data_IF_296296413705
#
_entry.id   IF_296296413705
#
_cell.length_a   1.000
_cell.length_b   1.000
_cell.length_c   1.000
_cell.angle_alpha   90.00
_cell.angle_beta   90.00
_cell.angle_gamma   90.00
#
_symmetry.space_group_name_H-M   'P 1'
#
loop_
_entity.id
_entity.type
_entity.pdbx_description
1 polymer ?
#
# COMPACT_ATOMS: atom_id res chain seq x y z
N UNK A 1 14.92 -16.97 15.84
CA UNK A 1 14.37 -16.90 17.11
C UNK A 1 13.78 -17.29 17.66
N UNK A 2 12.54 -17.97 17.68
CA UNK A 2 12.02 -19.51 18.26
C UNK A 2 13.01 -20.55 18.63
N UNK A 3 13.38 -20.87 17.34
CA UNK A 3 14.87 -21.93 17.83
C UNK A 3 15.72 -21.48 18.61
N UNK A 4 15.87 -20.17 18.71
CA UNK A 4 17.13 -20.01 19.31
C UNK A 4 16.93 -19.74 20.60
N UNK A 5 15.29 -18.80 20.99
CA UNK A 5 15.07 -18.89 22.32
C UNK A 5 14.76 -19.79 23.04
N UNK A 6 14.69 -21.39 22.28
CA UNK A 6 14.53 -22.95 23.04
C UNK A 6 16.05 -23.15 23.12
N UNK A 7 16.92 -22.39 22.69
CA UNK A 7 18.01 -23.31 22.87
C UNK A 7 18.16 -24.97 21.31
N UNK A 8 17.69 -24.32 20.38
CA UNK A 8 17.58 -25.48 19.24
C UNK A 8 18.89 -25.20 18.39
N UNK A 9 19.25 -25.42 17.76
CA UNK A 9 19.87 -25.56 16.27
C UNK A 9 19.25 -25.41 15.00
N UNK A 10 19.34 -24.91 14.18
CA UNK A 10 18.88 -24.34 12.52
C UNK A 10 19.18 -25.61 12.05
N UNK A 11 20.31 -26.99 12.53
CA UNK A 11 20.74 -27.93 11.62
C UNK A 11 19.49 -28.82 12.30
N UNK A 12 18.94 -29.06 13.01
CA UNK A 12 18.00 -29.54 13.62
C UNK A 12 16.37 -29.54 12.07
N UNK A 13 16.58 -28.83 11.68
CA UNK A 13 15.39 -28.69 11.00
C UNK A 13 16.06 -27.99 9.48
N UNK A 14 15.74 -29.04 8.44
CA UNK A 14 16.22 -28.95 7.07
C UNK A 14 14.40 -27.38 6.38
N UNK A 15 14.97 -26.55 5.86
CA UNK A 15 14.08 -25.57 5.81
C UNK A 15 14.41 -24.85 4.29
N UNK A 16 13.75 -24.52 3.46
CA UNK A 16 14.26 -23.69 2.41
C UNK A 16 13.36 -22.58 2.05
N UNK A 17 13.74 -21.40 1.90
CA UNK A 17 13.31 -20.33 1.47
C UNK A 17 12.94 -19.71 -0.23
N UNK A 18 11.66 -19.88 -0.15
CA UNK A 18 11.12 -19.92 -1.55
C UNK A 18 10.44 -18.19 -1.98
N UNK A 19 10.94 -18.09 -2.87
CA UNK A 19 10.48 -16.71 -3.57
C UNK A 19 8.89 -16.54 -3.32
N UNK A 20 8.12 -15.17 -3.16
CA UNK A 20 6.89 -15.05 -3.47
C UNK A 20 6.57 -13.51 -4.61
N UNK A 21 5.57 -13.90 -4.68
CA UNK A 21 5.15 -12.18 -5.39
C UNK A 21 4.35 -11.69 -4.01
N UNK A 22 4.82 -10.61 -3.77
CA UNK A 22 4.20 -9.41 -2.59
C UNK A 22 2.48 -8.97 -3.02
N UNK A 23 2.07 -8.98 -1.81
CA UNK A 23 0.32 -7.96 -2.16
C UNK A 23 0.80 -6.99 -2.92
N UNK A 24 1.29 -6.20 -2.58
CA UNK A 24 1.58 -4.83 -3.46
C UNK A 24 1.71 -4.97 -4.96
N UNK A 25 3.20 -5.55 -5.18
CA UNK A 25 3.18 -6.55 -6.59
C UNK A 25 1.75 -6.91 -7.13
N UNK A 26 1.08 -7.70 -6.76
CA UNK A 26 0.03 -8.76 -6.96
C UNK A 26 -1.24 -7.72 -7.30
N UNK A 27 -1.27 -6.54 -6.59
CA UNK A 27 -2.37 -5.31 -6.46
C UNK A 27 -1.97 -4.15 -7.49
N UNK A 28 -0.59 -4.08 -7.55
CA UNK A 28 -0.23 -2.77 -8.81
C UNK A 28 -0.26 -3.38 -10.27
N UNK A 29 0.13 -4.47 -9.96
CA UNK A 29 -0.31 -5.49 -11.70
C UNK A 29 -1.55 -5.30 -11.85
N UNK A 30 -2.91 -5.49 -11.01
CA UNK A 30 -3.98 -5.06 -11.33
C UNK A 30 -4.09 -3.67 -11.71
N UNK A 31 -4.07 -2.69 -11.09
CA UNK A 31 -4.18 -1.29 -11.15
C UNK A 31 -3.36 -0.97 -12.59
N UNK A 32 -2.43 -1.51 -12.89
CA UNK A 32 -1.41 -0.94 -14.29
C UNK A 32 0.08 -1.29 -13.77
N UNK A 33 0.55 0.17 -14.25
CA UNK A 33 1.89 0.08 -13.43
C UNK A 33 2.33 1.58 -12.41
N UNK A 34 1.82 1.38 -11.15
CA UNK A 34 1.54 2.55 -10.06
C UNK A 34 2.89 2.75 -9.30
N UNK A 35 3.91 1.49 -9.69
CA UNK A 35 4.82 1.17 -8.56
C UNK A 35 6.28 0.96 -9.56
N UNK A 36 6.11 1.63 -10.61
CA UNK A 36 7.67 1.29 -11.89
C UNK A 36 8.37 2.62 -10.94
N UNK A 37 8.17 3.38 -10.14
CA UNK A 37 9.21 4.26 -9.79
C UNK A 37 9.32 3.68 -7.66
N UNK A 38 9.92 4.45 -7.31
CA UNK A 38 10.15 4.47 -5.53
C UNK A 38 9.32 3.79 -4.94
N UNK A 39 9.26 2.83 -4.25
CA UNK A 39 7.96 2.71 -3.60
C UNK A 39 8.29 2.23 -1.89
N UNK A 40 7.33 2.63 -1.19
CA UNK A 40 7.24 2.18 -0.16
C UNK A 40 6.50 1.61 0.44
N UNK A 41 5.93 0.61 1.54
CA UNK A 41 5.14 -0.38 1.99
C UNK A 41 5.45 -0.16 3.31
N UNK A 42 3.46 0.25 3.88
CA UNK A 42 3.49 0.89 5.09
C UNK A 42 2.18 -0.10 5.86
N UNK A 43 2.02 -0.85 6.77
CA UNK A 43 0.95 -1.56 7.72
C UNK A 43 0.57 -0.61 8.64
N UNK A 44 -1.32 -0.63 8.72
CA UNK A 44 -1.83 0.00 9.67
C UNK A 44 -2.56 -0.31 10.85
N UNK A 45 -1.87 -1.66 10.83
CA UNK A 45 -1.78 -2.87 11.97
C UNK A 45 -1.13 -2.35 13.34
N UNK A 46 -1.78 -2.00 14.12
CA UNK A 46 -1.21 -1.79 15.65
C UNK A 46 -1.20 -2.64 16.49
N UNK A 47 -1.46 -3.75 15.74
CA UNK A 47 -1.07 -5.33 16.82
C UNK A 47 0.47 -5.63 17.71
N UNK A 48 1.24 -5.13 16.81
CA UNK A 48 2.78 -5.49 17.65
C UNK A 48 3.43 -4.07 17.18
N UNK A 49 2.88 -3.22 16.35
CA UNK A 49 4.09 -1.92 16.16
C UNK A 49 2.59 -0.62 16.89
N UNK A 50 3.30 0.05 17.68
CA UNK A 50 2.39 0.94 18.40
C UNK A 50 1.50 1.83 17.29
N UNK A 51 0.48 2.87 17.03
CA UNK A 51 -0.06 3.71 15.96
C UNK A 51 0.78 5.20 16.15
N UNK A 52 1.40 5.37 16.94
CA UNK A 52 2.43 6.79 16.76
C UNK A 52 3.66 6.42 16.48
N UNK A 53 4.18 5.51 16.39
CA UNK A 53 5.16 4.97 15.37
C UNK A 53 4.99 4.79 13.83
N UNK A 54 3.49 4.13 13.47
CA UNK A 54 3.00 4.28 12.20
C UNK A 54 2.61 5.68 11.99
N UNK A 55 2.35 6.18 12.50
CA UNK A 55 2.28 7.37 11.86
C UNK A 55 3.31 8.56 12.02
N UNK A 56 4.26 7.97 12.62
CA UNK A 56 5.61 8.88 12.67
C UNK A 56 6.19 8.18 10.86
N UNK A 57 6.29 7.14 10.55
CA UNK A 57 6.86 6.73 9.32
C UNK A 57 5.78 7.19 8.08
N UNK A 58 4.51 7.58 8.75
CA UNK A 58 3.66 8.04 7.44
C UNK A 58 3.95 9.39 7.22
N UNK A 59 4.40 10.05 8.39
CA UNK A 59 5.13 11.44 8.05
C UNK A 59 5.98 11.75 7.53
N UNK A 60 6.65 10.02 7.81
CA UNK A 60 8.02 10.42 7.18
C UNK A 60 8.63 10.47 5.55
N UNK A 61 6.69 9.78 4.90
CA UNK A 61 7.16 9.24 3.56
C UNK A 61 6.31 9.56 3.29
N UNK A 62 4.89 10.59 3.41
CA UNK A 62 4.05 11.01 2.90
C UNK A 62 4.20 12.57 1.65
N UNK A 63 5.30 13.19 2.38
CA UNK A 63 6.20 14.15 1.60
C UNK A 63 6.90 14.26 0.65
N UNK A 64 7.85 13.02 0.75
CA UNK A 64 8.42 12.52 -0.32
C UNK A 64 7.73 11.94 -1.61
N UNK A 65 8.35 11.97 -2.75
CA UNK A 65 7.65 11.54 -3.97
C UNK A 65 7.51 9.85 -4.00
N UNK A 66 7.73 9.10 -2.89
CA UNK A 66 7.19 7.93 -3.15
C UNK A 66 5.74 6.86 -3.66
N UNK A 67 5.40 6.10 -4.45
CA UNK A 67 4.47 6.02 -4.08
C UNK A 67 4.20 4.93 -2.50
N UNK A 68 3.12 4.65 -2.34
CA UNK A 68 2.83 4.18 -1.00
C UNK A 68 1.67 3.00 -1.30
N UNK A 69 1.97 1.70 -0.63
CA UNK A 69 1.43 0.53 -0.32
C UNK A 69 1.18 0.15 0.90
N UNK A 70 -0.38 0.59 1.08
CA UNK A 70 -0.71 0.33 2.52
C UNK A 70 -1.47 -0.68 2.63
N UNK A 71 -1.21 -1.26 3.80
CA UNK A 71 -1.34 -2.80 4.25
C UNK A 71 -2.16 -2.76 5.43
N UNK A 72 -3.28 -4.04 5.59
CA UNK A 72 -4.04 -4.05 6.34
C UNK A 72 -4.95 -2.59 6.81
N UNK A 73 -5.30 -1.59 5.76
CA UNK A 73 -5.75 -0.48 6.09
C UNK A 73 -7.07 -0.91 6.64
N UNK A 74 -7.93 -1.63 6.99
CA UNK A 74 -9.06 -1.71 7.41
C UNK A 74 -9.53 -2.92 8.52
N UNK A 75 -10.44 -2.43 9.70
CA UNK A 75 -10.89 -3.69 10.45
C UNK A 75 -11.93 -3.15 11.28
N UNK A 76 -12.73 -3.32 12.08
CA UNK A 76 -13.87 -2.49 12.47
C UNK A 76 -13.16 -2.03 14.08
N UNK A 77 -11.92 -2.63 14.27
CA UNK A 77 -10.98 -1.66 15.35
C UNK A 77 -10.31 -1.58 15.41
N UNK A 78 -9.85 -0.61 13.91
CA UNK A 78 -8.87 0.17 13.23
C UNK A 78 -9.33 1.50 12.46
N UNK A 79 -10.75 1.65 12.57
CA UNK A 79 -11.22 2.82 11.89
C UNK A 79 -10.20 4.32 11.84
N UNK A 80 -10.23 4.64 13.18
CA UNK A 80 -9.21 5.50 13.45
C UNK A 80 -7.86 5.61 13.09
N UNK A 81 -7.26 4.12 12.98
CA UNK A 81 -5.62 3.89 12.25
C UNK A 81 -6.01 4.29 10.76
N UNK A 82 -7.11 3.60 9.82
CA UNK A 82 -7.31 4.27 8.59
C UNK A 82 -7.59 5.91 8.75
N UNK A 83 -8.22 6.56 9.22
CA UNK A 83 -8.81 7.68 9.36
C UNK A 83 -7.53 8.92 9.61
N UNK A 84 -6.99 8.48 10.33
CA UNK A 84 -5.71 9.30 10.33
C UNK A 84 -4.40 9.35 9.16
N UNK A 85 -5.01 7.49 8.84
CA UNK A 85 -4.08 7.74 7.73
C UNK A 85 -3.82 8.53 6.48
N UNK A 86 -5.36 8.87 6.43
CA UNK A 86 -5.82 9.40 5.36
C UNK A 86 -5.78 11.05 5.83
N UNK A 87 -5.82 11.54 7.15
CA UNK A 87 -5.59 12.52 7.29
C UNK A 87 -4.23 13.03 7.20
N UNK A 88 -3.04 12.24 7.74
CA UNK A 88 -2.11 12.59 6.81
C UNK A 88 -1.41 12.65 5.67
N UNK A 89 -1.78 11.70 5.14
CA UNK A 89 -1.65 11.88 3.46
C UNK A 89 -2.24 13.12 3.03
N UNK A 90 -3.72 13.54 2.99
CA UNK A 90 -3.98 14.74 2.89
C UNK A 90 -3.32 16.40 3.48
N UNK A 91 -2.59 16.17 4.30
CA UNK A 91 -1.42 17.15 4.93
C UNK A 91 -0.61 17.09 3.48
N UNK A 92 0.12 16.15 2.63
CA UNK A 92 1.60 16.81 2.27
C UNK A 92 1.19 16.16 0.93
N UNK A 93 0.01 15.29 0.64
CA UNK A 93 -0.16 15.22 -1.15
C UNK A 93 -2.18 15.84 -1.66
N UNK A 94 -2.12 16.15 -2.76
CA UNK A 94 -2.89 16.73 -3.80
C UNK A 94 -4.07 16.09 -3.40
N UNK A 95 -5.47 16.45 -3.07
CA UNK A 95 -6.73 15.94 -3.33
C UNK A 95 -6.73 14.69 -4.16
N UNK A 96 -6.83 15.52 -5.27
CA UNK A 96 -6.91 14.78 -6.23
C UNK A 96 -5.49 13.21 -7.10
N UNK A 97 -4.97 13.10 -5.78
CA UNK A 97 -3.50 12.08 -5.59
C UNK A 97 -4.41 10.97 -6.15
N UNK A 98 -4.05 10.18 -7.24
CA UNK A 98 -4.97 9.16 -7.68
C UNK A 98 -4.61 7.89 -6.30
N UNK A 99 -5.62 7.33 -6.32
CA UNK A 99 -5.78 5.64 -5.51
C UNK A 99 -5.96 4.77 -6.13
N UNK A 100 -5.39 3.28 -6.25
CA UNK A 100 -5.94 2.43 -6.30
C UNK A 100 -6.26 0.81 -5.18
N UNK A 101 -7.16 0.82 -5.35
CA UNK A 101 -7.83 0.15 -4.12
C UNK A 101 -8.07 -1.78 -4.84
N UNK A 102 -7.52 -2.46 -4.25
CA UNK A 102 -8.17 -3.82 -4.63
C UNK A 102 -7.65 -4.66 -3.37
N UNK A 103 -8.87 -5.23 -3.59
CA UNK A 103 -9.24 -6.04 -2.87
C UNK A 103 -9.17 -8.04 -3.51
N UNK A 104 -8.80 -9.07 -2.44
CA UNK A 104 -8.48 -9.81 -2.39
C UNK A 104 -7.43 -10.41 -4.18
N UNK A 105 -6.41 -9.67 -4.62
CA UNK A 105 -5.90 -9.69 -5.16
C UNK A 105 -5.59 -11.39 -5.58
N UNK A 106 -5.84 -11.64 -6.67
CA UNK A 106 -5.79 -13.48 -6.91
C UNK A 106 -6.91 -14.14 -6.42
N UNK A 107 -7.61 -13.97 -5.91
CA UNK A 107 -8.71 -14.44 -5.04
C UNK A 107 -9.98 -14.56 -6.07
N UNK A 108 -11.01 -15.47 -5.86
CA UNK A 108 -12.28 -15.43 -6.58
C UNK A 108 -13.21 -14.46 -6.19
N UNK A 109 -12.89 -13.45 -5.19
CA UNK A 109 -13.47 -12.37 -5.00
C UNK A 109 -12.79 -10.90 -5.21
N UNK A 110 -11.90 -10.87 -6.25
CA UNK A 110 -11.06 -9.85 -6.30
C UNK A 110 -12.33 -8.74 -6.73
N UNK A 111 -11.79 -7.85 -6.54
CA UNK A 111 -12.12 -6.45 -6.96
C UNK A 111 -11.08 -5.12 -6.79
N UNK A 112 -11.01 -4.19 -7.97
CA UNK A 112 -10.06 -2.97 -8.33
C UNK A 112 -11.13 -2.01 -8.32
N UNK A 113 -10.90 -1.10 -7.89
CA UNK A 113 -11.49 0.46 -7.85
C UNK A 113 -10.27 1.42 -8.38
N UNK A 114 -10.44 2.59 -8.61
CA UNK A 114 -9.43 3.36 -8.87
C UNK A 114 -10.22 5.23 -8.39
N UNK A 115 -9.40 5.94 -7.47
CA UNK A 115 -10.38 6.69 -6.79
C UNK A 115 -9.60 7.91 -6.37
N UNK A 116 -9.32 8.99 -5.83
CA UNK A 116 -8.78 10.28 -5.65
C UNK A 116 -8.62 9.77 -4.23
N UNK A 117 -7.68 11.14 -3.53
CA UNK A 117 -7.37 11.00 -2.00
C UNK A 117 -8.02 11.39 -1.33
N UNK A 118 -9.04 12.79 -2.06
CA UNK A 118 -9.97 13.07 -0.92
C UNK A 118 -11.35 12.37 -1.19
N UNK A 119 -11.75 11.52 -1.87
CA UNK A 119 -12.92 10.52 -1.79
C UNK A 119 -12.25 9.31 -0.79
N UNK A 120 -11.33 9.03 -0.48
CA UNK A 120 -10.74 7.84 0.09
C UNK A 120 -11.18 7.63 1.53
N UNK A 121 -11.04 8.41 2.72
CA UNK A 121 -11.73 8.73 3.77
C UNK A 121 -13.34 7.98 3.78
N UNK A 122 -13.87 8.50 2.61
CA UNK A 122 -15.44 7.91 2.72
C UNK A 122 -15.69 6.15 2.17
N UNK A 123 -14.94 6.52 1.55
CA UNK A 123 -14.49 4.29 1.33
C UNK A 123 -14.26 3.81 2.59
N UNK A 124 -13.98 4.38 3.72
CA UNK A 124 -13.34 3.57 5.03
C UNK A 124 -14.41 2.69 5.36
N UNK A 125 -15.53 2.75 5.11
CA UNK A 125 -17.46 2.24 5.55
C UNK A 125 -17.82 1.64 4.36
N UNK A 126 -17.40 1.26 3.19
CA UNK A 126 -17.47 0.46 2.00
C UNK A 126 -16.50 -1.15 2.46
N UNK A 127 -17.82 -2.09 1.95
CA UNK A 127 -17.03 -3.13 1.72
C UNK A 127 -15.66 -3.64 0.90
N UNK A 128 -15.20 -2.98 0.30
CA UNK A 128 -14.33 -2.87 -0.85
C UNK A 128 -13.13 -2.89 0.26
N UNK A 129 -13.15 -1.64 1.12
CA UNK A 129 -11.80 -1.99 2.19
C UNK A 129 -11.85 -2.48 3.76
N UNK A 130 -11.41 -3.68 3.66
CA UNK A 130 -10.97 -4.58 4.51
C UNK A 130 -9.92 -4.88 4.87
N UNK A 131 -9.54 -6.27 5.52
CA UNK A 131 -8.28 -7.27 5.92
C UNK A 131 -7.29 -7.36 4.80
N UNK A 132 -8.23 -8.06 3.75
CA UNK A 132 -7.92 -8.75 2.48
C UNK A 132 -7.30 -7.54 1.59
N UNK A 133 -7.75 -6.06 1.81
CA UNK A 133 -7.12 -5.03 0.78
C UNK A 133 -5.83 -4.91 1.01
N UNK A 134 -5.25 -3.86 -0.23
CA UNK A 134 -4.18 -3.12 -0.78
C UNK A 134 -4.47 -1.97 -1.24
N UNK A 135 -4.07 -0.38 -0.55
CA UNK A 135 -4.33 0.22 -1.35
C UNK A 135 -3.11 0.58 -2.02
N UNK A 136 -2.38 1.34 -3.00
CA UNK A 136 -2.36 1.70 -3.38
C UNK A 136 -2.09 3.28 -3.73
N UNK A 137 -1.42 4.59 -3.48
CA UNK A 137 -1.31 5.61 -3.05
C UNK A 137 -0.20 6.08 -4.38
N UNK A 138 -0.91 7.19 -5.43
CA UNK A 138 0.44 7.61 -6.36
C UNK A 138 0.98 8.93 -5.48
N UNK A 139 1.69 9.20 -6.46
CA UNK A 139 2.87 10.09 -5.61
C UNK A 139 2.40 11.24 -6.87
N UNK A 140 3.26 13.01 -6.67
CA UNK A 140 2.44 13.78 -7.94
C UNK A 140 2.69 13.55 -9.42
N UNK A 141 3.29 12.51 -9.63
CA UNK A 141 3.54 12.01 -10.79
C UNK A 141 2.82 10.90 -11.59
N UNK A 142 1.77 10.50 -10.83
CA UNK A 142 0.96 9.76 -10.77
C UNK A 142 -0.42 9.96 -11.57
N UNK A 143 -0.84 9.24 -12.93
CA UNK A 143 -1.85 9.93 -13.32
C UNK A 143 -2.58 8.40 -13.89
N UNK A 144 -4.16 8.54 -14.01
CA UNK A 144 -5.07 7.63 -14.70
C UNK A 144 -4.44 7.73 -15.90
N UNK A 145 -4.92 6.79 -16.40
CA UNK A 145 -4.90 6.44 -18.43
C UNK A 145 -5.39 5.66 -18.65
N UNK A 146 -6.53 5.58 -18.92
CA UNK A 146 -8.24 4.61 -19.22
C UNK A 146 -8.65 4.76 -17.79
N UNK A 147 -8.35 3.28 -18.00
CA UNK A 147 -8.48 2.09 -16.65
C UNK A 147 -7.53 1.75 -15.68
N UNK A 148 -6.78 2.96 -16.01
CA UNK A 148 -4.90 2.27 -15.52
C UNK A 148 -4.45 3.24 -14.60
N UNK A 149 -3.98 3.17 -14.02
CA UNK A 149 -3.27 3.92 -12.75
C UNK A 149 -1.80 3.65 -13.24
N UNK A 150 -1.25 4.68 -13.65
CA UNK A 150 0.43 4.96 -14.24
C UNK A 150 1.09 5.55 -13.16
N UNK A 151 2.45 5.38 -12.37
CA UNK A 151 3.59 6.24 -12.42
C UNK A 151 4.78 6.30 -13.45
N UNK A 152 5.09 6.99 -14.09
CA UNK A 152 5.97 7.17 -15.26
C UNK A 152 7.21 7.09 -13.48
N UNK A 153 8.74 7.15 -14.74
CA UNK A 153 9.70 7.06 -14.27
C UNK A 153 11.02 8.16 -14.78
N UNK A 154 9.56 8.67 -15.43
CA UNK A 154 10.44 10.29 -16.27
C UNK A 154 11.67 10.12 -17.34
N UNK A 155 10.92 9.02 -18.17
CA UNK A 155 12.15 8.58 -19.36
C UNK A 155 11.39 9.48 -20.51
N UNK A 156 10.22 10.18 -20.89
CA UNK A 156 9.81 11.03 -21.48
C UNK A 156 10.51 12.02 -21.12
N UNK A 157 10.62 12.64 -20.29
CA UNK A 157 11.67 14.27 -20.30
C UNK A 157 13.20 14.12 -21.00
N UNK A 158 13.37 12.46 -20.74
CA UNK A 158 14.88 12.21 -21.45
C UNK A 158 15.23 11.85 -22.60
N UNK A 159 13.72 11.81 -23.68
CA UNK A 159 14.54 10.74 -24.28
C UNK A 159 13.29 11.71 -25.27
N UNK A 160 13.25 12.35 -26.73
CA UNK A 160 12.34 12.15 -27.70
C UNK A 160 12.07 11.30 -28.67
N UNK A 161 10.58 10.80 -27.96
CA UNK A 161 10.20 9.34 -28.90
C UNK A 161 9.44 9.72 -30.28
#
# INVERSE_FOLDING_TARGET
EILESKGGSAEAVDFEVVPGVPAAQSCGARLGAPLVNDTVSVSLSDHLTPMEEIESRLEAVAPEGFTIAIYNPWSRKRRENFQRCCEILLEHRDPDTPIGIVHGASRDDEETMLTDLETLPELGEEDIIDMTTTIIVGNEDTYVFEDRMVTPRGYETKYDY
#
